data_IF_552369973939
#
_entry.id   IF_552369973939
#
_cell.length_a   1.000
_cell.length_b   1.000
_cell.length_c   1.000
_cell.angle_alpha   90.00
_cell.angle_beta   90.00
_cell.angle_gamma   90.00
#
_symmetry.space_group_name_H-M   'P 1'
#
loop_
_entity.id
_entity.type
_entity.pdbx_description
1 polymer ?
#
# COMPACT_ATOMS: atom_id res chain seq x y z
N UNK A 1 4.41 37.70 -7.18
CA UNK A 1 3.97 36.65 -7.17
C UNK A 1 2.63 35.73 -7.94
N UNK A 2 3.03 35.49 -8.80
CA UNK A 2 1.92 34.75 -10.07
C UNK A 2 0.94 33.75 -9.50
N UNK A 3 -0.43 33.53 -9.11
CA UNK A 3 -1.26 32.37 -8.84
C UNK A 3 -1.28 31.84 -10.10
N UNK A 4 -0.96 30.86 -9.85
CA UNK A 4 -1.46 29.12 -10.86
C UNK A 4 -2.87 28.97 -10.51
N UNK A 5 -3.68 28.59 -12.02
CA UNK A 5 -4.52 28.11 -11.64
C UNK A 5 -5.00 27.69 -12.83
N UNK A 6 -4.97 26.10 -12.82
CA UNK A 6 -4.94 25.02 -13.57
C UNK A 6 -6.67 25.09 -13.55
N UNK A 7 -7.12 25.18 -15.04
CA UNK A 7 -8.72 25.34 -15.53
C UNK A 7 -8.28 24.10 -16.14
N UNK A 8 -9.60 22.92 -16.05
CA UNK A 8 -9.67 21.46 -17.05
C UNK A 8 -10.61 22.37 -17.81
N UNK A 9 -10.45 21.68 -19.31
CA UNK A 9 -11.06 22.19 -20.46
C UNK A 9 -11.47 20.91 -20.60
N UNK A 10 -13.15 20.55 -20.76
CA UNK A 10 -13.50 19.53 -21.06
C UNK A 10 -14.17 19.90 -22.51
N UNK A 11 -13.47 18.67 -23.06
CA UNK A 11 -13.81 18.75 -24.79
C UNK A 11 -14.67 17.79 -25.10
N UNK A 12 -15.91 18.41 -25.49
CA UNK A 12 -16.89 17.22 -25.68
C UNK A 12 -16.38 16.91 -27.47
N UNK A 13 -16.69 15.54 -27.31
CA UNK A 13 -16.78 14.91 -29.17
C UNK A 13 -17.46 13.90 -28.81
N UNK A 14 -18.79 14.22 -30.05
CA UNK A 14 -19.94 12.89 -29.85
C UNK A 14 -19.35 12.08 -30.79
N UNK A 15 -19.62 11.33 -30.35
CA UNK A 15 -19.52 9.71 -31.32
C UNK A 15 -21.34 9.10 -31.03
N UNK A 16 -21.72 8.72 -32.76
CA UNK A 16 -23.18 8.53 -33.02
C UNK A 16 -22.71 7.00 -33.12
N UNK A 17 -23.75 5.96 -32.18
CA UNK A 17 -24.06 4.47 -31.83
C UNK A 17 -24.84 4.31 -33.20
N UNK A 18 -24.56 3.85 -34.61
CA UNK A 18 -25.17 3.16 -35.44
C UNK A 18 -25.08 1.74 -34.99
N UNK A 19 -26.42 1.32 -34.46
CA UNK A 19 -26.97 -0.31 -34.17
C UNK A 19 -26.73 -0.81 -35.70
N UNK A 20 -26.93 -2.03 -36.42
CA UNK A 20 -27.09 -2.60 -37.38
C UNK A 20 -27.08 -4.09 -37.06
N UNK A 21 -28.41 -5.12 -37.20
CA UNK A 21 -28.29 -6.22 -36.66
C UNK A 21 -28.00 -7.65 -37.69
N UNK A 22 -28.13 -8.59 -36.87
CA UNK A 22 -28.29 -10.12 -36.66
C UNK A 22 -27.67 -10.63 -37.72
N UNK A 23 -27.76 -11.80 -37.21
CA UNK A 23 -27.85 -13.51 -38.37
C UNK A 23 -26.43 -14.11 -39.48
N UNK A 24 -26.89 -15.35 -38.74
CA UNK A 24 -26.55 -16.65 -39.44
C UNK A 24 -25.42 -17.35 -40.13
N UNK A 25 -24.84 -18.41 -39.28
CA UNK A 25 -23.74 -19.67 -39.59
C UNK A 25 -24.26 -20.25 -41.28
N UNK A 26 -23.56 -20.06 -41.52
CA UNK A 26 -23.17 -21.71 -42.65
C UNK A 26 -21.73 -22.04 -43.07
N UNK A 27 -21.59 -23.34 -42.62
CA UNK A 27 -20.66 -24.24 -42.81
C UNK A 27 -20.17 -24.40 -44.48
N UNK A 28 -18.80 -24.41 -44.98
CA UNK A 28 -18.32 -25.30 -45.79
C UNK A 28 -16.65 -25.92 -45.77
N UNK A 29 -16.32 -26.90 -45.00
CA UNK A 29 -14.79 -27.30 -45.25
C UNK A 29 -14.82 -27.55 -47.01
N UNK A 30 -13.73 -27.05 -47.56
CA UNK A 30 -13.33 -27.85 -48.79
C UNK A 30 -11.20 -27.60 -48.50
N UNK A 31 -11.14 -29.20 -48.86
CA UNK A 31 -9.30 -28.76 -48.62
C UNK A 31 -9.29 -29.13 -50.08
N UNK A 32 -7.77 -27.71 -50.00
CA UNK A 32 -6.52 -28.11 -50.76
C UNK A 32 -5.01 -27.65 -50.09
N UNK A 33 -4.94 -28.91 -50.20
CA UNK A 33 -3.21 -28.99 -50.21
C UNK A 33 -2.08 -28.58 -51.03
N UNK A 34 -0.79 -28.38 -51.11
CA UNK A 34 0.15 -27.92 -51.52
C UNK A 34 0.64 -26.69 -51.18
N UNK A 35 1.30 -26.41 -50.82
CA UNK A 35 2.05 -25.43 -50.73
C UNK A 35 2.87 -25.07 -49.90
N UNK A 36 3.97 -26.55 -49.21
CA UNK A 36 5.25 -25.95 -48.17
C UNK A 36 5.92 -25.48 -48.98
N UNK A 37 5.74 -23.77 -48.73
CA UNK A 37 7.09 -22.94 -48.73
C UNK A 37 7.61 -22.69 -47.20
N UNK A 38 8.46 -23.72 -46.49
CA UNK A 38 9.46 -23.51 -45.71
C UNK A 38 10.23 -22.20 -45.93
N UNK A 39 9.81 -21.39 -45.74
CA UNK A 39 10.69 -20.19 -46.09
C UNK A 39 10.85 -19.90 -44.15
N UNK A 40 12.64 -20.58 -44.89
CA UNK A 40 13.64 -20.26 -43.74
C UNK A 40 13.44 -18.65 -43.66
N UNK A 41 12.69 -18.55 -42.64
CA UNK A 41 13.11 -17.33 -41.59
C UNK A 41 14.22 -17.59 -41.26
N UNK A 42 15.66 -16.97 -41.62
CA UNK A 42 17.04 -16.46 -41.22
C UNK A 42 16.21 -15.64 -40.65
N UNK A 43 16.30 -15.79 -38.86
CA UNK A 43 16.48 -14.89 -38.04
C UNK A 43 18.10 -14.75 -37.80
N UNK A 44 18.07 -13.45 -38.81
CA UNK A 44 19.56 -13.11 -39.06
C UNK A 44 19.77 -12.23 -37.33
N UNK A 45 20.19 -12.96 -36.27
CA UNK A 45 20.24 -12.04 -35.23
C UNK A 45 20.79 -10.72 -34.74
N UNK A 46 20.45 -9.88 -35.56
CA UNK A 46 21.07 -8.54 -35.30
C UNK A 46 22.31 -8.22 -34.18
N UNK A 47 23.16 -8.23 -34.36
CA UNK A 47 24.25 -8.65 -33.49
C UNK A 47 23.94 -6.92 -33.10
N UNK A 48 23.86 -7.09 -31.62
CA UNK A 48 24.24 -5.61 -31.01
C UNK A 48 25.25 -5.37 -31.25
N UNK A 49 25.48 -4.07 -31.39
CA UNK A 49 26.79 -3.05 -31.45
C UNK A 49 27.40 -2.74 -30.05
N UNK A 50 28.21 -3.26 -29.42
CA UNK A 50 28.67 -3.04 -28.13
C UNK A 50 29.25 -1.70 -27.54
N UNK A 51 28.39 -1.32 -26.41
CA UNK A 51 28.23 0.15 -25.73
C UNK A 51 27.43 0.45 -24.96
N UNK A 52 27.09 1.37 -24.85
CA UNK A 52 26.17 1.60 -23.37
C UNK A 52 25.55 3.05 -24.15
N UNK A 53 23.88 2.30 -24.06
CA UNK A 53 23.06 3.34 -24.72
C UNK A 53 21.98 3.54 -23.50
N UNK A 54 21.34 4.72 -24.12
CA UNK A 54 20.37 5.65 -22.48
C UNK A 54 18.97 5.71 -23.88
N UNK A 55 18.17 5.58 -22.62
CA UNK A 55 16.61 5.31 -23.25
C UNK A 55 15.70 6.05 -22.02
N UNK A 56 14.50 6.41 -22.19
CA UNK A 56 13.69 7.46 -21.64
C UNK A 56 12.69 6.51 -22.06
N UNK A 57 11.72 6.78 -21.05
CA UNK A 57 9.80 6.16 -21.39
C UNK A 57 9.12 6.18 -20.11
N UNK A 58 8.18 6.57 -20.55
CA UNK A 58 6.80 7.47 -19.69
C UNK A 58 6.64 6.58 -18.36
N UNK A 59 6.92 6.65 -17.22
CA UNK A 59 6.48 5.93 -15.72
C UNK A 59 5.17 6.63 -14.96
N UNK A 60 5.48 6.21 -14.10
CA UNK A 60 4.07 6.83 -13.34
C UNK A 60 3.77 7.77 -12.79
N UNK A 61 5.03 8.77 -12.92
CA UNK A 61 5.12 10.37 -12.16
C UNK A 61 5.82 11.37 -13.12
N UNK A 62 6.77 10.56 -14.09
CA UNK A 62 7.73 11.48 -14.63
C UNK A 62 8.66 10.28 -15.83
N UNK A 63 9.28 10.14 -16.94
CA UNK A 63 10.12 9.64 -17.41
C UNK A 63 10.89 8.78 -16.23
N UNK A 64 11.37 7.54 -17.07
CA UNK A 64 11.99 6.64 -16.32
C UNK A 64 13.26 6.43 -17.47
N UNK A 65 14.68 6.70 -17.01
CA UNK A 65 15.92 6.59 -17.82
C UNK A 65 16.31 5.78 -17.61
N UNK A 66 17.20 4.95 -18.80
CA UNK A 66 17.88 3.44 -18.47
C UNK A 66 18.95 3.83 -18.81
N UNK A 67 20.38 3.00 -19.00
CA UNK A 67 21.59 3.04 -19.09
C UNK A 67 21.70 1.86 -19.64
N UNK A 68 22.03 1.06 -20.58
CA UNK A 68 22.14 -0.03 -20.80
C UNK A 68 23.34 -0.50 -21.81
N UNK A 69 24.30 -1.11 -21.10
CA UNK A 69 25.58 -1.72 -21.26
C UNK A 69 25.72 -3.17 -22.34
N UNK A 70 25.30 -2.91 -23.64
CA UNK A 70 25.32 -4.49 -24.12
C UNK A 70 26.83 -4.92 -24.83
N UNK A 71 27.26 -6.00 -24.64
CA UNK A 71 28.35 -6.43 -25.95
C UNK A 71 27.33 -7.16 -27.05
N UNK A 72 28.33 -7.89 -28.02
CA UNK A 72 27.16 -8.35 -29.42
C UNK A 72 25.96 -9.21 -29.13
N UNK A 73 26.11 -9.66 -28.17
CA UNK A 73 24.98 -10.92 -27.83
C UNK A 73 23.95 -10.76 -26.23
N UNK A 74 24.80 -9.64 -25.35
CA UNK A 74 24.54 -9.95 -23.88
C UNK A 74 23.95 -8.30 -23.67
N UNK A 75 23.11 -8.45 -22.26
CA UNK A 75 22.59 -7.38 -22.13
C UNK A 75 24.16 -7.30 -20.33
N UNK A 76 24.93 -6.40 -20.70
CA UNK A 76 25.57 -6.70 -19.14
C UNK A 76 25.46 -5.81 -18.40
N UNK A 77 24.57 -4.69 -18.13
CA UNK A 77 23.89 -3.97 -17.04
C UNK A 77 23.10 -3.00 -17.33
N UNK A 78 21.81 -2.93 -16.65
CA UNK A 78 21.00 -2.17 -16.88
C UNK A 78 21.21 -1.78 -15.75
N UNK A 79 20.77 -0.10 -15.35
CA UNK A 79 21.13 1.04 -14.65
C UNK A 79 19.31 2.03 -15.00
N UNK A 80 18.77 2.32 -13.42
CA UNK A 80 17.83 3.63 -13.75
C UNK A 80 18.72 4.52 -13.36
N UNK A 81 18.83 5.93 -14.18
CA UNK A 81 19.78 6.75 -13.58
C UNK A 81 18.86 8.09 -13.61
N UNK A 82 17.46 8.03 -13.61
CA UNK A 82 16.66 9.43 -13.58
C UNK A 82 15.40 8.47 -13.39
N UNK A 83 14.66 9.10 -12.08
CA UNK A 83 13.07 8.48 -12.26
C UNK A 83 12.64 9.79 -11.64
N UNK A 84 10.96 9.72 -11.00
CA UNK A 84 10.08 10.47 -10.35
C UNK A 84 9.12 9.65 -9.56
N UNK A 85 9.50 7.94 -9.68
CA UNK A 85 8.42 7.35 -9.39
C UNK A 85 8.28 7.03 -7.60
N UNK A 86 6.78 6.68 -7.06
CA UNK A 86 6.66 6.73 -6.09
C UNK A 86 7.63 5.79 -5.17
N UNK A 87 7.77 6.41 -3.85
CA UNK A 87 8.69 5.88 -2.97
C UNK A 87 8.29 4.60 -2.81
N UNK A 88 8.76 3.44 -2.01
CA UNK A 88 7.98 2.18 -1.91
C UNK A 88 7.13 1.49 -2.68
N UNK A 89 7.11 2.05 -3.72
CA UNK A 89 6.01 1.29 -4.77
C UNK A 89 6.77 1.29 -6.14
N UNK A 90 7.37 2.05 -6.84
CA UNK A 90 8.19 2.55 -8.32
C UNK A 90 9.25 2.78 -7.62
N UNK A 91 9.25 3.65 -6.63
CA UNK A 91 11.17 4.02 -6.45
C UNK A 91 11.41 3.40 -5.13
N UNK A 92 12.49 3.43 -4.71
CA UNK A 92 13.18 3.19 -3.52
C UNK A 92 12.12 3.13 -2.27
N UNK A 93 11.92 2.10 -1.25
CA UNK A 93 12.20 2.39 0.29
C UNK A 93 12.96 2.91 0.60
N UNK A 94 13.31 4.45 1.21
CA UNK A 94 14.58 4.52 2.16
C UNK A 94 14.05 4.84 3.88
N UNK A 95 14.79 4.56 4.76
CA UNK A 95 14.98 5.16 6.04
C UNK A 95 15.01 6.05 6.47
N UNK A 96 14.83 6.98 7.62
CA UNK A 96 14.92 8.14 7.89
C UNK A 96 16.90 8.92 7.85
N UNK A 97 17.41 8.24 7.42
CA UNK A 97 19.24 8.23 7.39
C UNK A 97 19.45 7.46 5.55
N UNK A 98 18.32 7.42 4.74
CA UNK A 98 18.55 7.70 3.43
C UNK A 98 19.20 6.28 3.35
N UNK A 99 19.11 5.15 4.35
CA UNK A 99 19.45 3.69 3.13
C UNK A 99 18.18 3.57 2.60
N UNK A 100 18.57 2.49 1.93
CA UNK A 100 17.81 1.40 1.13
C UNK A 100 17.39 0.61 1.66
N UNK A 101 16.03 0.73 2.28
CA UNK A 101 15.08 -0.85 2.40
C UNK A 101 14.58 -1.94 1.67
N UNK A 102 15.21 -3.18 1.83
CA UNK A 102 14.86 -4.08 0.96
C UNK A 102 14.22 -5.45 1.67
N UNK A 103 13.67 -4.98 2.35
CA UNK A 103 12.83 -5.90 3.80
C UNK A 103 11.92 -6.04 3.54
N UNK A 104 10.69 -6.78 2.74
CA UNK A 104 9.64 -6.82 2.21
C UNK A 104 9.15 -6.38 1.05
N UNK A 105 10.57 -6.58 0.09
CA UNK A 105 10.40 -6.37 -1.36
C UNK A 105 11.60 -5.28 -2.07
N UNK A 106 11.76 -5.58 -3.61
CA UNK A 106 12.81 -4.83 -3.87
C UNK A 106 12.04 -3.76 -4.89
N UNK A 107 12.46 -2.35 -4.51
CA UNK A 107 11.59 -1.77 -5.62
C UNK A 107 12.06 -1.79 -7.03
N UNK A 108 10.65 -1.38 -7.80
CA UNK A 108 11.31 -1.99 -9.35
C UNK A 108 11.84 -1.74 -10.13
N UNK A 109 12.42 -0.08 -9.87
CA UNK A 109 13.58 0.24 -10.13
C UNK A 109 15.03 -0.60 -9.81
N UNK A 110 14.99 -0.88 -8.96
CA UNK A 110 16.32 -2.39 -8.68
C UNK A 110 15.98 -3.43 -9.50
N UNK A 111 14.91 -4.31 -9.43
CA UNK A 111 14.83 -5.70 -9.28
C UNK A 111 14.54 -5.75 -10.76
N UNK A 112 13.74 -4.96 -11.36
CA UNK A 112 13.84 -5.35 -13.05
C UNK A 112 15.28 -5.13 -14.14
N UNK A 113 15.98 -4.09 -13.72
CA UNK A 113 17.13 -4.22 -14.19
C UNK A 113 17.76 -5.30 -13.49
N UNK A 114 18.10 -5.70 -12.12
CA UNK A 114 18.95 -6.60 -11.95
C UNK A 114 17.88 -8.11 -12.64
N UNK A 115 16.95 -8.49 -12.68
CA UNK A 115 16.54 -9.45 -13.33
C UNK A 115 16.44 -9.90 -14.83
N UNK A 116 16.53 -8.54 -15.05
CA UNK A 116 17.04 -8.20 -17.05
C UNK A 116 18.42 -8.97 -17.03
N UNK A 117 19.15 -8.57 -16.29
CA UNK A 117 20.34 -8.92 -16.50
C UNK A 117 20.59 -9.95 -16.21
N UNK A 118 19.80 -10.91 -15.20
CA UNK A 118 20.72 -12.15 -14.57
C UNK A 118 19.72 -13.20 -15.66
N UNK A 119 18.82 -12.84 -15.95
CA UNK A 119 17.95 -13.67 -16.90
C UNK A 119 18.43 -13.46 -18.21
N UNK A 120 19.30 -12.36 -18.94
CA UNK A 120 18.71 -12.29 -20.31
C UNK A 120 17.76 -11.86 -20.85
N UNK A 121 16.44 -11.41 -20.74
CA UNK A 121 15.28 -11.73 -20.86
C UNK A 121 15.14 -10.25 -19.95
N UNK A 122 13.62 -9.94 -21.00
CA UNK A 122 12.55 -8.97 -20.97
C UNK A 122 11.22 -9.51 -20.80
N UNK A 123 11.19 -10.94 -20.64
CA UNK A 123 10.14 -11.53 -20.44
C UNK A 123 10.27 -11.58 -18.51
N UNK A 124 11.11 -11.41 -17.95
CA UNK A 124 10.66 -10.95 -16.24
C UNK A 124 9.76 -10.54 -15.90
N UNK A 125 8.87 -10.63 -15.08
CA UNK A 125 7.99 -10.38 -14.41
C UNK A 125 7.60 -8.89 -14.22
N UNK A 126 6.62 -8.17 -14.16
CA UNK A 126 5.88 -7.18 -13.56
C UNK A 126 6.25 -7.16 -12.21
N UNK A 127 6.60 -6.29 -11.45
CA UNK A 127 6.45 -6.44 -10.00
C UNK A 127 5.06 -5.99 -9.99
N UNK A 128 3.92 -7.00 -8.91
CA UNK A 128 2.36 -6.71 -8.38
C UNK A 128 2.55 -5.55 -7.78
N UNK A 129 1.33 -4.54 -8.41
CA UNK A 129 1.19 -3.32 -7.64
C UNK A 129 2.19 -2.25 -8.35
N UNK A 130 2.98 -1.95 -9.29
CA UNK A 130 4.25 -1.45 -10.07
C UNK A 130 4.36 -1.40 -11.23
N UNK A 131 3.64 -1.95 -12.02
CA UNK A 131 2.90 -2.40 -13.93
C UNK A 131 3.80 -1.53 -14.47
N UNK A 132 3.28 -0.25 -14.18
CA UNK A 132 3.40 0.87 -14.98
C UNK A 132 5.01 1.23 -15.02
N UNK A 133 5.52 1.14 -14.01
CA UNK A 133 7.31 1.20 -13.49
C UNK A 133 7.92 0.31 -14.08
N UNK A 134 7.17 -1.01 -14.06
CA UNK A 134 8.11 -2.20 -14.49
C UNK A 134 8.25 -2.50 -16.14
N UNK A 135 6.73 -1.97 -16.89
CA UNK A 135 6.88 -1.25 -18.11
C UNK A 135 8.00 -0.60 -18.54
N UNK A 136 7.87 0.60 -18.04
CA UNK A 136 8.74 1.45 -18.14
C UNK A 136 10.06 1.09 -19.07
N UNK A 137 10.33 0.37 -17.58
CA UNK A 137 11.92 -0.03 -17.31
C UNK A 137 12.41 -1.14 -19.30
N UNK A 138 11.09 -1.87 -18.77
CA UNK A 138 11.22 -3.01 -19.79
C UNK A 138 11.35 -2.17 -21.13
N UNK A 139 10.21 -1.56 -21.26
CA UNK A 139 10.37 -0.59 -22.71
C UNK A 139 11.29 0.05 -23.40
N UNK A 140 12.26 0.99 -22.09
CA UNK A 140 13.31 1.69 -22.42
C UNK A 140 14.80 0.89 -22.92
N UNK A 141 14.43 -0.41 -21.82
CA UNK A 141 15.89 -1.26 -21.66
C UNK A 141 15.83 -2.03 -23.59
N UNK A 142 13.95 -2.27 -24.04
CA UNK A 142 13.82 -2.16 -25.32
C UNK A 142 14.30 -1.61 -26.75
N UNK A 143 13.94 -0.15 -26.46
CA UNK A 143 14.73 0.99 -27.02
C UNK A 143 16.13 1.18 -27.13
N UNK A 144 16.98 0.70 -25.60
CA UNK A 144 18.71 0.97 -25.89
C UNK A 144 18.96 -0.07 -26.83
N UNK A 145 18.48 -1.17 -26.22
CA UNK A 145 18.71 -2.59 -27.63
C UNK A 145 18.49 -2.02 -29.34
N UNK A 146 17.75 -1.59 -29.37
CA UNK A 146 17.30 -0.84 -30.74
C UNK A 146 17.90 -0.22 -31.15
N UNK A 147 18.17 0.95 -30.42
CA UNK A 147 19.50 1.41 -30.91
C UNK A 147 21.15 0.96 -30.79
N UNK A 148 21.74 0.09 -30.45
CA UNK A 148 22.30 -0.49 -30.66
C UNK A 148 22.29 -1.90 -31.88
N UNK A 149 21.08 -1.53 -32.50
CA UNK A 149 21.03 -2.12 -33.50
C UNK A 149 20.69 -3.53 -33.38
N UNK A 150 20.41 -4.38 -32.23
CA UNK A 150 19.90 -5.39 -32.08
C UNK A 150 18.28 -5.49 -32.27
N UNK A 151 18.05 -6.82 -32.10
CA UNK A 151 16.43 -7.17 -32.12
C UNK A 151 16.07 -7.79 -30.62
N UNK A 152 15.39 -6.74 -29.93
CA UNK A 152 15.12 -7.09 -28.43
C UNK A 152 14.05 -8.44 -28.60
N UNK A 153 13.97 -8.94 -29.58
CA UNK A 153 12.78 -10.46 -29.41
C UNK A 153 14.24 -11.66 -29.35
N UNK A 154 15.14 -11.33 -29.58
CA UNK A 154 15.95 -11.92 -29.20
C UNK A 154 16.34 -12.11 -27.50
N UNK A 155 15.94 -11.54 -26.77
CA UNK A 155 15.76 -11.28 -25.46
C UNK A 155 14.58 -11.43 -25.04
N UNK A 156 13.70 -12.53 -25.38
CA UNK A 156 12.51 -13.04 -24.82
C UNK A 156 12.45 -14.92 -24.17
N UNK A 157 13.87 -14.70 -23.62
CA UNK A 157 13.44 -16.26 -23.19
C UNK A 157 12.28 -15.89 -21.81
N UNK A 158 11.67 -17.53 -21.91
CA UNK A 158 10.86 -17.48 -20.24
C UNK A 158 11.95 -17.88 -19.75
N UNK A 159 11.74 -16.83 -18.03
CA UNK A 159 12.28 -16.97 -17.15
C UNK A 159 11.06 -17.89 -15.82
N UNK A 160 11.74 -18.65 -15.23
CA UNK A 160 10.98 -19.52 -14.46
C UNK A 160 11.70 -19.21 -13.06
N UNK A 161 10.84 -19.37 -12.43
CA UNK A 161 10.68 -18.98 -10.55
C UNK A 161 11.20 -20.26 -9.85
N UNK A 162 11.84 -20.45 -8.74
CA UNK A 162 11.62 -21.35 -8.15
C UNK A 162 10.44 -21.82 -7.16
N UNK A 163 9.49 -23.23 -7.22
CA UNK A 163 8.59 -23.39 -6.18
C UNK A 163 9.11 -22.94 -4.51
N UNK A 164 8.35 -22.10 -3.81
CA UNK A 164 8.30 -21.70 -2.77
C UNK A 164 7.71 -22.91 -1.96
N UNK A 165 8.58 -22.96 -0.63
CA UNK A 165 8.12 -23.87 0.32
C UNK A 165 7.01 -23.95 1.25
N UNK A 166 6.21 -24.79 1.96
CA UNK A 166 5.55 -24.68 2.95
C UNK A 166 6.56 -23.20 4.24
N UNK A 167 5.62 -22.75 4.86
CA UNK A 167 6.24 -21.91 6.13
C UNK A 167 5.53 -22.70 7.60
N UNK A 168 6.44 -22.31 7.96
CA UNK A 168 6.14 -22.92 9.58
C UNK A 168 6.03 -21.77 10.92
N UNK A 169 5.41 -21.02 11.57
CA UNK A 169 5.57 -19.96 12.32
C UNK A 169 4.51 -19.93 13.28
N UNK A 170 5.35 -19.13 14.54
CA UNK A 170 4.24 -19.40 16.10
C UNK A 170 2.79 -18.37 15.69
N UNK A 171 2.95 -17.32 14.47
CA UNK A 171 1.59 -16.61 14.30
C UNK A 171 1.93 -16.39 12.75
N UNK A 172 0.52 -16.47 12.07
CA UNK A 172 0.80 -15.78 10.35
C UNK A 172 -0.01 -14.48 10.77
N UNK A 173 0.66 -13.33 10.15
CA UNK A 173 0.14 -12.51 9.36
C UNK A 173 -0.03 -12.23 8.40
N UNK A 174 -1.26 -12.04 7.97
CA UNK A 174 -1.72 -11.74 6.12
C UNK A 174 -1.90 -10.22 6.20
N UNK A 175 -1.49 -9.86 5.31
CA UNK A 175 -0.42 -8.21 5.11
C UNK A 175 0.22 -7.92 5.42
N UNK A 176 0.78 -7.02 4.94
CA UNK A 176 2.10 -6.68 4.84
C UNK A 176 2.07 -4.48 4.86
N UNK A 177 0.63 -4.32 5.39
CA UNK A 177 0.25 -3.10 5.68
C UNK A 177 0.60 -2.54 6.97
N UNK A 178 0.48 -1.59 7.06
CA UNK A 178 0.74 -0.73 8.32
C UNK A 178 0.18 -1.41 9.98
N UNK A 179 -0.61 -2.00 9.99
CA UNK A 179 -1.68 -2.87 10.95
C UNK A 179 -0.64 -4.24 10.69
N UNK A 180 -0.31 -4.77 9.80
CA UNK A 180 0.35 -6.20 10.39
C UNK A 180 1.44 -6.07 10.22
N UNK A 181 2.22 -5.37 9.63
CA UNK A 181 3.86 -5.24 10.36
C UNK A 181 3.82 -4.71 11.70
N UNK A 182 3.32 -3.53 12.16
CA UNK A 182 3.41 -3.41 13.34
C UNK A 182 2.46 -4.72 14.77
N UNK A 183 1.80 -5.53 13.83
CA UNK A 183 1.18 -6.31 14.36
C UNK A 183 2.47 -7.82 14.98
N UNK A 184 3.18 -7.74 13.74
CA UNK A 184 4.60 -8.36 13.51
C UNK A 184 5.66 -7.86 14.64
N UNK A 185 5.90 -6.77 14.82
CA UNK A 185 7.28 -6.10 15.27
C UNK A 185 6.57 -6.52 17.07
N UNK A 186 5.52 -6.56 17.10
CA UNK A 186 4.94 -6.40 18.94
C UNK A 186 5.26 -8.35 18.97
N UNK A 187 4.32 -8.90 18.07
CA UNK A 187 4.43 -10.36 18.65
C UNK A 187 6.09 -10.90 18.53
N UNK A 188 7.06 -10.08 17.63
CA UNK A 188 8.48 -10.77 17.63
C UNK A 188 9.29 -9.76 18.56
N UNK A 189 8.80 -9.07 19.48
CA UNK A 189 9.64 -8.48 20.59
C UNK A 189 8.80 -9.29 21.43
N UNK A 190 7.61 -9.81 21.64
CA UNK A 190 6.99 -10.96 22.55
C UNK A 190 7.67 -12.09 22.36
N UNK A 191 8.97 -12.15 21.54
CA UNK A 191 9.41 -13.90 21.41
C UNK A 191 8.85 -15.00 20.45
N UNK A 192 7.93 -14.71 20.01
CA UNK A 192 7.12 -15.14 18.93
C UNK A 192 8.00 -15.11 17.62
N UNK A 193 7.51 -16.34 16.81
CA UNK A 193 8.35 -16.30 15.13
C UNK A 193 7.05 -15.84 14.43
N UNK A 194 7.40 -15.20 13.09
CA UNK A 194 6.20 -14.86 12.62
C UNK A 194 6.40 -15.11 10.91
N UNK A 195 5.23 -15.57 10.46
CA UNK A 195 5.50 -15.39 9.11
C UNK A 195 4.55 -14.27 8.59
N UNK A 196 4.83 -13.47 7.66
CA UNK A 196 4.03 -12.61 6.82
C UNK A 196 3.62 -12.76 5.81
N UNK A 197 2.39 -12.89 5.11
CA UNK A 197 2.28 -12.71 3.53
C UNK A 197 1.60 -11.73 3.29
N UNK A 198 2.51 -11.20 2.25
CA UNK A 198 1.77 -10.12 1.04
C UNK A 198 1.63 -10.20 -0.25
N UNK A 199 0.24 -9.73 -0.94
CA UNK A 199 0.21 -9.88 -1.96
C UNK A 199 1.01 -9.40 -3.09
N UNK A 200 1.37 -8.02 -2.54
CA UNK A 200 1.93 -7.07 -3.45
C UNK A 200 3.45 -7.56 -3.45
N UNK A 201 4.04 -6.86 -4.47
CA UNK A 201 5.73 -7.42 -4.67
C UNK A 201 6.54 -6.37 -3.70
N UNK A 202 5.92 -5.69 -2.89
CA UNK A 202 6.45 -4.96 -1.82
C UNK A 202 5.18 -4.57 -0.59
N UNK A 203 6.29 -4.21 0.16
CA UNK A 203 5.34 -4.28 2.16
C UNK A 203 4.62 -2.71 1.50
N UNK A 204 3.70 -2.30 2.55
CA UNK A 204 3.10 -1.14 2.64
C UNK A 204 1.65 -0.52 2.35
N UNK A 205 0.89 -1.40 1.91
CA UNK A 205 -0.73 -1.10 0.95
C UNK A 205 -1.00 0.36 1.21
N UNK A 206 -2.07 0.79 1.63
CA UNK A 206 -2.15 2.10 1.70
C UNK A 206 -1.69 3.02 3.09
N UNK A 207 -1.27 1.90 3.89
CA UNK A 207 -0.22 3.15 4.78
C UNK A 207 0.62 3.46 3.96
N UNK A 208 1.33 3.43 3.30
CA UNK A 208 2.60 3.72 2.41
C UNK A 208 1.74 5.39 1.70
N UNK A 209 1.13 5.05 1.19
CA UNK A 209 -0.03 6.38 0.63
C UNK A 209 -0.45 7.37 1.48
N UNK A 210 -0.51 7.28 2.87
CA UNK A 210 -1.27 7.84 3.73
C UNK A 210 -0.58 9.51 4.00
N UNK A 211 -0.83 10.34 4.75
CA UNK A 211 -0.84 11.76 4.64
C UNK A 211 0.31 11.76 5.84
N UNK A 212 0.86 10.96 6.26
CA UNK A 212 2.24 10.95 7.15
C UNK A 212 1.69 11.12 8.75
N UNK A 213 0.31 11.22 9.02
CA UNK A 213 0.09 11.62 10.17
C UNK A 213 -0.65 10.70 11.57
N UNK A 214 -0.31 10.85 12.14
CA UNK A 214 -0.62 10.31 13.82
C UNK A 214 -1.19 10.59 14.64
N UNK A 215 -2.32 10.08 15.02
CA UNK A 215 -3.55 11.29 16.10
C UNK A 215 -2.88 11.02 17.45
N UNK A 216 -2.69 12.15 18.52
CA UNK A 216 -2.69 11.06 19.69
C UNK A 216 -2.32 12.44 20.84
N UNK A 217 -3.24 12.90 22.07
CA UNK A 217 -3.42 13.71 22.76
C UNK A 217 -1.73 13.65 23.25
N UNK A 218 -0.92 14.72 23.17
CA UNK A 218 -0.18 14.78 23.49
C UNK A 218 0.23 16.18 24.82
N UNK A 219 0.45 15.60 26.03
CA UNK A 219 0.50 16.87 27.22
C UNK A 219 1.66 18.12 26.76
N UNK A 220 2.80 17.24 26.26
CA UNK A 220 4.00 18.01 26.16
C UNK A 220 3.62 19.25 24.93
N UNK A 221 3.33 18.87 24.05
CA UNK A 221 3.01 19.45 23.16
C UNK A 221 1.86 20.33 22.56
N UNK A 222 0.42 20.07 23.31
CA UNK A 222 -0.62 21.21 24.09
C UNK A 222 -0.19 22.11 24.47
N UNK A 223 1.06 22.29 25.19
CA UNK A 223 1.56 23.90 25.36
C UNK A 223 1.63 24.78 24.28
N UNK A 224 1.87 24.71 22.90
CA UNK A 224 2.21 24.87 21.84
C UNK A 224 1.61 25.92 21.37
N UNK A 225 0.27 24.91 21.59
CA UNK A 225 -0.97 25.42 20.60
C UNK A 225 -2.16 26.04 21.79
N UNK A 226 -1.88 27.27 21.49
CA UNK A 226 -3.43 28.29 22.04
C UNK A 226 -4.85 28.18 21.51
N UNK A 227 -6.01 27.81 22.78
CA UNK A 227 -7.20 27.72 22.37
C UNK A 227 -8.00 28.92 21.87
N UNK A 228 -8.25 29.49 20.21
CA UNK A 228 -9.30 30.54 20.45
C UNK A 228 -10.76 30.01 20.84
N UNK A 229 -11.43 31.04 21.28
CA UNK A 229 -13.05 30.68 21.73
C UNK A 229 -13.60 30.08 21.02
N UNK A 230 -13.33 29.98 19.60
CA UNK A 230 -14.51 28.84 18.75
C UNK A 230 -13.95 27.55 19.05
N UNK A 231 -12.91 27.55 19.24
CA UNK A 231 -12.51 25.55 19.34
C UNK A 231 -12.94 25.47 20.82
N UNK A 232 -13.15 26.26 21.90
CA UNK A 232 -13.71 25.96 23.47
C UNK A 232 -14.64 25.37 22.88
N UNK A 233 -15.46 26.10 21.92
CA UNK A 233 -17.22 25.94 21.60
C UNK A 233 -17.59 24.63 20.96
N UNK A 234 -16.60 23.74 20.52
CA UNK A 234 -16.46 22.26 20.00
C UNK A 234 -16.47 21.31 20.77
N UNK A 235 -15.93 21.94 22.26
CA UNK A 235 -15.88 20.75 23.64
C UNK A 235 -17.16 20.87 24.27
N UNK A 236 -17.88 22.11 24.22
CA UNK A 236 -19.05 22.47 25.64
C UNK A 236 -20.22 21.96 24.15
N UNK A 237 -20.04 22.21 23.15
CA UNK A 237 -21.30 21.67 22.52
C UNK A 237 -21.38 19.94 22.30
N UNK A 238 -20.14 19.42 22.35
CA UNK A 238 -19.99 17.89 22.44
C UNK A 238 -20.50 17.44 24.18
N UNK A 239 -20.22 18.16 25.40
CA UNK A 239 -20.87 18.42 26.51
C UNK A 239 -22.50 18.16 26.60
N UNK A 240 -23.05 19.49 25.88
CA UNK A 240 -24.01 20.04 25.95
C UNK A 240 -25.21 18.82 24.80
N UNK A 241 -24.89 17.88 24.62
CA UNK A 241 -25.30 17.09 23.83
C UNK A 241 -25.92 15.59 24.72
N UNK A 242 -27.09 15.36 24.20
CA UNK A 242 -28.16 14.40 24.95
C UNK A 242 -27.13 13.49 25.20
N UNK A 243 -26.89 12.70 26.50
CA UNK A 243 -26.69 11.38 26.31
C UNK A 243 -27.30 10.00 25.45
N UNK A 244 -26.69 9.55 24.46
CA UNK A 244 -28.11 8.54 24.53
C UNK A 244 -28.00 6.81 24.38
N UNK A 245 -27.35 6.84 26.00
CA UNK A 245 -26.78 5.45 26.40
C UNK A 245 -26.20 6.01 27.60
N UNK A 246 -25.74 4.97 28.93
CA UNK A 246 -25.19 5.28 30.26
C UNK A 246 -23.54 5.42 29.94
N UNK A 247 -22.79 4.76 28.65
CA UNK A 247 -21.36 4.82 28.15
C UNK A 247 -21.19 6.16 27.31
N UNK A 248 -22.26 6.80 26.84
CA UNK A 248 -22.00 8.17 26.69
C UNK A 248 -21.85 9.19 27.65
N UNK A 249 -22.85 8.88 28.76
CA UNK A 249 -23.36 9.91 29.75
C UNK A 249 -21.83 10.23 30.63
N UNK A 250 -21.68 8.30 30.81
CA UNK A 250 -19.96 8.48 31.72
C UNK A 250 -18.68 9.02 31.10
N UNK A 251 -18.89 9.27 29.70
CA UNK A 251 -17.33 9.54 28.90
C UNK A 251 -17.59 11.03 29.10
N UNK A 252 -19.12 11.94 29.00
CA UNK A 252 -19.36 12.95 28.97
C UNK A 252 -18.66 13.43 30.69
N UNK A 253 -19.12 12.42 31.07
CA UNK A 253 -19.03 13.19 32.94
C UNK A 253 -17.38 13.35 33.21
N UNK A 254 -16.99 12.30 32.59
CA UNK A 254 -15.00 12.64 32.52
C UNK A 254 -14.71 13.68 31.68
N UNK A 255 -15.03 13.97 30.46
CA UNK A 255 -14.73 15.27 29.87
C UNK A 255 -15.29 16.13 30.76
N UNK A 256 -16.07 16.44 31.17
CA UNK A 256 -16.76 17.53 31.78
C UNK A 256 -16.47 18.01 32.91
N UNK A 257 -15.63 16.59 33.91
CA UNK A 257 -14.77 17.58 34.86
C UNK A 257 -13.44 17.57 34.85
N UNK A 258 -12.37 16.87 33.58
CA UNK A 258 -11.61 17.32 33.09
C UNK A 258 -11.51 19.00 32.97
N UNK A 259 -12.73 19.21 31.66
CA UNK A 259 -12.72 20.68 31.23
C UNK A 259 -13.09 21.86 32.47
N UNK A 260 -13.96 21.43 33.22
CA UNK A 260 -13.96 22.31 34.33
C UNK A 260 -12.84 22.65 34.97
N UNK A 261 -11.92 21.47 35.28
CA UNK A 261 -10.65 21.43 36.30
C UNK A 261 -9.20 22.39 35.39
N UNK A 262 -9.89 22.07 34.10
CA UNK A 262 -8.86 22.89 32.48
C UNK A 262 -9.11 24.75 33.15
N UNK A 263 -10.48 24.79 33.23
CA UNK A 263 -11.22 26.21 32.80
C UNK A 263 -10.89 26.97 34.09
N UNK A 264 -10.82 26.54 35.67
CA UNK A 264 -10.43 26.65 36.85
C UNK A 264 -8.64 27.22 37.02
N UNK A 265 -8.17 26.48 36.15
CA UNK A 265 -6.47 26.76 36.29
C UNK A 265 -6.57 27.89 35.39
N UNK A 266 -7.58 28.43 34.53
CA UNK A 266 -6.75 29.47 33.87
C UNK A 266 -6.34 29.21 32.80
N UNK A 267 -6.18 27.86 32.10
CA UNK A 267 -5.43 27.42 31.44
C UNK A 267 -5.68 28.43 29.66
N UNK A 268 -4.86 28.48 28.88
CA UNK A 268 -5.37 28.95 27.78
C UNK A 268 -4.61 28.32 26.68
N UNK A 269 -3.59 27.43 27.09
CA UNK A 269 -2.81 25.98 25.68
C UNK A 269 -4.29 25.08 25.63
N UNK A 270 -3.78 24.02 24.51
CA UNK A 270 -4.48 23.01 23.80
C UNK A 270 -5.24 22.23 25.22
N UNK A 271 -6.43 22.12 25.76
CA UNK A 271 -7.13 21.08 26.45
C UNK A 271 -7.45 20.01 25.05
N UNK A 272 -6.65 18.88 25.61
CA UNK A 272 -6.41 17.42 24.75
C UNK A 272 -7.15 16.74 25.98
N UNK A 273 -7.16 15.56 25.61
CA UNK A 273 -6.98 14.32 26.78
C UNK A 273 -7.93 12.62 25.58
N UNK A 274 -7.09 11.46 26.34
CA UNK A 274 -7.60 10.32 25.53
C UNK A 274 -9.08 10.29 25.73
N UNK A 275 -9.80 10.89 27.11
CA UNK A 275 -10.79 10.84 26.57
C UNK A 275 -12.30 11.78 26.24
N UNK A 276 -11.66 12.81 25.84
CA UNK A 276 -12.10 14.04 24.99
C UNK A 276 -11.90 13.42 23.67
N UNK A 277 -11.10 12.85 23.49
CA UNK A 277 -10.35 11.97 21.91
C UNK A 277 -11.20 10.87 21.68
N UNK A 278 -11.75 10.29 22.96
CA UNK A 278 -13.09 9.30 22.66
C UNK A 278 -13.73 9.79 22.40
N UNK A 279 -14.99 10.83 23.16
CA UNK A 279 -15.83 11.45 22.87
C UNK A 279 -15.94 12.25 21.44
N UNK A 280 -14.68 12.92 21.24
CA UNK A 280 -15.22 13.81 20.12
C UNK A 280 -15.34 12.61 18.53
N UNK A 281 -14.23 11.59 18.57
CA UNK A 281 -14.25 10.60 17.70
C UNK A 281 -15.28 9.81 17.22
N UNK A 282 -15.99 9.71 18.30
CA UNK A 282 -17.44 8.69 18.49
C UNK A 282 -18.70 9.78 18.45
N UNK A 283 -18.59 10.79 18.55
CA UNK A 283 -19.93 12.00 18.35
C UNK A 283 -19.76 11.72 16.84
N UNK A 284 -18.53 12.17 16.15
CA UNK A 284 -18.53 12.64 14.42
C UNK A 284 -18.37 11.15 13.62
N UNK A 285 -18.21 9.85 14.50
CA UNK A 285 -18.09 8.68 13.81
C UNK A 285 -20.19 8.57 13.48
N UNK A 286 -20.72 9.58 13.51
CA UNK A 286 -22.23 9.32 13.90
C UNK A 286 -22.48 9.00 15.07
N UNK A 287 -22.15 8.52 15.94
CA UNK A 287 -22.20 7.40 17.27
C UNK A 287 -22.52 6.08 17.19
N UNK A 288 -22.57 5.46 15.66
CA UNK A 288 -22.56 4.28 15.28
C UNK A 288 -21.38 3.14 15.71
N UNK A 289 -20.20 4.15 16.11
CA UNK A 289 -19.33 3.21 16.23
C UNK A 289 -19.15 2.31 18.20
N UNK A 290 -18.75 0.97 17.95
CA UNK A 290 -18.88 0.05 19.31
C UNK A 290 -17.62 1.96 20.23
N UNK A 291 -18.51 1.65 21.10
CA UNK A 291 -17.67 2.63 21.87
C UNK A 291 -16.26 2.32 22.76
N UNK A 292 -16.29 1.05 22.93
CA UNK A 292 -15.39 0.13 23.47
C UNK A 292 -13.79 0.18 22.76
N UNK A 293 -14.18 -0.18 21.54
CA UNK A 293 -13.18 0.06 20.09
C UNK A 293 -13.04 1.27 20.32
N UNK A 294 -13.31 2.58 19.98
CA UNK A 294 -13.39 3.60 20.23
C UNK A 294 -12.31 4.09 21.29
N UNK A 295 -12.69 3.87 22.46
CA UNK A 295 -12.16 3.97 23.74
C UNK A 295 -10.65 3.36 23.55
N UNK A 296 -10.42 2.30 22.94
CA UNK A 296 -9.47 1.21 22.90
C UNK A 296 -8.58 2.02 21.58
N UNK A 297 -8.69 2.70 20.85
CA UNK A 297 -8.20 3.10 19.66
C UNK A 297 -7.46 4.63 20.38
N UNK A 298 -8.17 5.62 21.11
CA UNK A 298 -7.97 6.82 21.85
C UNK A 298 -6.96 6.41 22.97
N UNK A 299 -7.41 5.76 23.90
CA UNK A 299 -6.30 5.39 24.81
C UNK A 299 -5.24 5.34 24.80
N UNK A 300 -4.86 3.76 23.98
CA UNK A 300 -3.62 3.80 23.28
C UNK A 300 -3.04 4.44 22.24
N UNK A 301 -3.60 5.40 21.87
CA UNK A 301 -2.87 6.19 20.91
C UNK A 301 -2.05 6.91 21.48
N UNK A 302 -1.56 7.44 22.43
CA UNK A 302 0.08 8.11 22.66
C UNK A 302 0.89 7.28 23.18
N UNK A 303 0.69 5.76 23.91
CA UNK A 303 1.52 4.79 24.07
C UNK A 303 2.08 4.50 22.91
N UNK A 304 1.14 4.13 21.69
CA UNK A 304 1.55 3.81 20.30
C UNK A 304 2.36 4.54 19.72
N UNK A 305 2.32 5.79 20.02
CA UNK A 305 3.58 7.42 19.92
C UNK A 305 4.66 6.95 19.85
N UNK A 306 4.26 6.55 21.17
CA UNK A 306 5.96 6.64 21.88
C UNK A 306 6.42 5.26 21.97
N UNK A 307 5.76 4.13 21.08
CA UNK A 307 6.26 2.86 21.07
C UNK A 307 6.62 2.77 19.47
N UNK A 308 5.91 3.48 18.50
CA UNK A 308 6.79 3.66 17.32
C UNK A 308 7.78 4.59 17.45
N UNK A 309 7.99 5.82 18.07
CA UNK A 309 8.91 6.59 18.29
C UNK A 309 10.16 6.17 18.38
N UNK A 310 10.22 5.08 20.16
CA UNK A 310 11.18 4.55 20.52
C UNK A 310 11.84 3.41 19.21
N UNK A 311 11.18 2.76 18.51
CA UNK A 311 11.53 2.55 17.25
C UNK A 311 12.64 3.27 16.34
N UNK A 312 12.43 4.35 16.36
CA UNK A 312 13.28 5.07 15.38
C UNK A 312 12.36 6.10 14.39
N UNK A 313 10.85 6.05 14.79
CA UNK A 313 10.31 6.75 13.93
C UNK A 313 10.38 8.34 13.98
N UNK A 314 10.25 9.11 13.21
CA UNK A 314 10.47 10.92 13.91
C UNK A 314 9.13 11.66 13.44
N UNK A 315 9.18 12.75 14.05
CA UNK A 315 7.85 13.44 14.07
C UNK A 315 7.74 14.85 14.15
N UNK A 316 7.85 15.73 13.86
CA UNK A 316 7.81 17.29 13.97
C UNK A 316 6.99 17.45 14.97
N UNK A 317 8.20 18.32 15.62
CA UNK A 317 8.27 18.79 17.43
C UNK A 317 6.67 19.89 17.16
N UNK A 318 5.80 19.32 17.07
CA UNK A 318 4.63 20.63 17.08
C UNK A 318 3.56 19.10 16.72
N UNK A 319 2.19 19.62 17.49
CA UNK A 319 1.11 18.83 17.24
C UNK A 319 0.30 20.33 15.83
N UNK A 320 -0.65 19.52 15.15
CA UNK A 320 -1.51 20.61 14.26
C UNK A 320 -2.77 19.57 14.40
N UNK A 321 -3.69 20.38 13.13
CA UNK A 321 -4.93 19.98 12.52
C UNK A 321 -4.63 19.29 11.68
N UNK A 322 -4.34 17.82 11.08
CA UNK A 322 -4.06 17.16 10.20
C UNK A 322 -5.42 17.64 8.77
N UNK A 323 -5.21 17.01 7.79
CA UNK A 323 -6.17 16.68 6.63
C UNK A 323 -7.42 16.10 7.17
N UNK A 324 -8.73 16.45 7.53
CA UNK A 324 -10.00 15.71 7.84
C UNK A 324 -9.75 15.63 9.78
N UNK A 325 -9.01 16.05 10.16
CA UNK A 325 -8.99 16.24 11.68
C UNK A 325 -9.68 17.19 12.19
N UNK A 326 -10.43 17.31 13.56
CA UNK A 326 -11.61 17.81 13.94
C UNK A 326 -10.36 18.94 15.59
N UNK A 327 -9.47 18.02 15.46
CA UNK A 327 -8.62 18.59 16.99
C UNK A 327 -7.36 18.71 16.23
N UNK A 328 -6.12 19.76 17.20
CA UNK A 328 -5.24 19.59 17.36
C UNK A 328 -4.39 19.13 17.64
N UNK A 329 -4.49 17.47 17.46
CA UNK A 329 -3.50 16.55 18.13
C UNK A 329 -2.89 16.15 16.85
N UNK A 330 -2.57 16.00 15.26
CA UNK A 330 -1.53 15.51 14.67
C UNK A 330 -0.08 15.76 14.93
N UNK A 331 -0.10 14.29 15.05
CA UNK A 331 2.11 14.34 14.75
C UNK A 331 2.28 14.26 13.58
N UNK A 332 3.05 14.58 12.71
CA UNK A 332 3.69 14.77 11.23
C UNK A 332 4.83 13.86 11.33
N UNK A 333 4.80 13.21 10.50
CA UNK A 333 6.36 12.71 10.04
C UNK A 333 7.16 13.52 9.70
N UNK A 334 8.35 13.29 9.72
CA UNK A 334 9.51 14.12 9.11
C UNK A 334 10.13 13.36 7.96
N UNK A 335 9.56 12.69 7.45
CA UNK A 335 9.26 11.82 5.94
C UNK A 335 8.17 11.68 5.41
N UNK A 336 8.12 11.55 4.32
CA UNK A 336 6.86 11.91 3.23
C UNK A 336 5.86 10.33 3.45
N UNK A 337 4.48 10.88 3.15
CA UNK A 337 3.75 9.77 2.92
C UNK A 337 3.54 8.76 4.27
N UNK A 338 3.66 7.88 4.05
CA UNK A 338 3.68 6.55 4.95
C UNK A 338 5.44 5.93 5.27
N UNK A 339 5.89 6.24 4.46
CA UNK A 339 7.38 5.53 4.25
C UNK A 339 7.87 5.85 5.58
N UNK A 340 8.00 6.50 6.40
CA UNK A 340 8.50 6.29 7.64
C UNK A 340 8.06 5.31 8.57
N UNK A 341 6.41 5.13 8.40
CA UNK A 341 5.73 3.84 9.28
C UNK A 341 6.43 2.59 9.12
N UNK A 342 6.48 2.59 7.14
CA UNK A 342 6.89 0.67 6.61
C UNK A 342 8.24 1.13 6.81
N UNK A 343 9.48 1.67 6.77
CA UNK A 343 10.91 1.42 6.84
C UNK A 343 11.72 1.17 8.59
N UNK A 344 10.30 2.28 9.35
CA UNK A 344 10.97 1.16 10.63
C UNK A 344 10.59 0.08 10.93
N UNK A 345 9.20 -0.13 11.08
CA UNK A 345 8.69 -1.24 11.01
C UNK A 345 9.43 -2.41 10.39
N UNK A 346 9.94 -2.30 8.88
CA UNK A 346 11.05 -2.99 8.22
C UNK A 346 12.28 -3.22 9.19
N UNK A 347 13.08 -1.73 9.17
CA UNK A 347 14.93 -2.30 10.02
C UNK A 347 13.85 -2.72 10.82
N UNK A 348 13.08 -2.81 11.72
CA UNK A 348 12.77 -3.52 13.03
C UNK A 348 12.77 -5.36 13.07
N UNK A 349 12.12 -5.71 11.97
CA UNK A 349 11.74 -7.21 11.42
C UNK A 349 12.97 -7.68 11.18
N UNK A 350 13.91 -6.47 9.68
CA UNK A 350 14.90 -7.43 9.93
C UNK A 350 16.49 -7.73 11.05
N UNK A 351 15.95 -7.26 12.39
CA UNK A 351 16.79 -7.30 13.24
C UNK A 351 16.19 -8.65 14.16
N UNK A 352 15.33 -8.94 13.70
CA UNK A 352 14.91 -10.35 14.01
C UNK A 352 15.01 -11.45 12.94
N UNK A 353 15.76 -11.26 12.05
CA UNK A 353 16.61 -12.40 11.33
C UNK A 353 15.15 -13.66 11.08
N UNK A 354 15.85 -14.96 11.46
CA UNK A 354 15.28 -16.11 11.08
C UNK A 354 14.04 -16.32 11.79
N UNK A 355 13.89 -15.13 12.98
CA UNK A 355 12.26 -15.58 13.58
C UNK A 355 11.42 -15.00 12.50
N UNK A 356 11.53 -14.70 11.40
CA UNK A 356 10.72 -13.55 10.75
C UNK A 356 10.68 -13.74 9.28
N UNK A 357 9.70 -14.66 8.66
CA UNK A 357 9.38 -15.19 7.27
C UNK A 357 8.37 -14.52 6.53
N UNK A 358 9.16 -13.22 5.80
CA UNK A 358 8.18 -12.22 4.86
C UNK A 358 8.47 -12.84 3.30
N UNK A 359 6.66 -12.91 2.84
CA UNK A 359 7.08 -13.41 1.47
C UNK A 359 5.76 -12.41 0.77
N UNK A 360 6.77 -11.25 -0.25
CA UNK A 360 5.81 -10.78 -1.04
C UNK A 360 5.20 -11.53 -2.60
N UNK A 361 4.18 -11.19 -3.32
CA UNK A 361 4.41 -11.81 -4.29
C UNK A 361 3.50 -13.04 -4.10
N UNK A 362 3.09 -12.96 -2.82
CA UNK A 362 2.07 -14.54 -2.15
C UNK A 362 0.45 -13.93 -1.78
N UNK A 363 -0.42 -14.25 -2.33
CA UNK A 363 -1.45 -13.88 -2.27
C UNK A 363 -2.63 -15.14 -1.43
N UNK A 364 -2.38 -14.70 0.05
CA UNK A 364 -3.62 -15.69 0.97
C UNK A 364 -4.51 -15.71 -0.01
N UNK A 365 -5.65 -17.17 0.34
CA UNK A 365 -6.97 -16.92 -0.40
C UNK A 365 -7.62 -18.08 0.85
N UNK A 366 -7.06 -19.10 1.51
CA UNK A 366 -8.01 -19.57 2.28
C UNK A 366 -7.36 -19.57 3.75
N UNK A 367 -8.48 -19.61 4.98
CA UNK A 367 -8.15 -20.11 6.24
C UNK A 367 -8.31 -21.81 6.35
N UNK A 368 -7.57 -22.34 6.90
CA UNK A 368 -7.74 -23.61 7.25
C UNK A 368 -8.01 -24.09 8.77
N UNK A 369 -9.55 -24.55 9.03
CA UNK A 369 -9.82 -24.88 9.93
C UNK A 369 -9.58 -26.81 10.14
N UNK A 370 -9.29 -26.32 11.80
CA UNK A 370 -9.49 -28.22 12.25
C UNK A 370 -10.28 -27.82 13.83
N UNK A 371 -11.43 -28.44 13.79
CA UNK A 371 -12.55 -28.42 14.92
C UNK A 371 -12.60 -27.00 15.41
N UNK A 372 -12.99 -26.48 14.21
CA UNK A 372 -13.42 -25.13 14.45
C UNK A 372 -11.99 -24.26 14.63
N UNK A 373 -10.94 -23.90 15.11
CA UNK A 373 -9.64 -24.04 15.34
C UNK A 373 -9.10 -23.33 14.17
N UNK A 374 -9.03 -22.12 13.50
CA UNK A 374 -7.48 -21.56 12.54
C UNK A 374 -6.51 -22.53 12.65
N UNK A 375 -5.62 -23.03 11.79
CA UNK A 375 -4.62 -24.35 12.30
C UNK A 375 -3.17 -23.55 10.79
N UNK A 376 -3.62 -22.85 9.64
CA UNK A 376 -2.91 -22.61 8.93
C UNK A 376 -3.91 -21.61 8.15
N UNK A 377 -3.05 -20.55 6.69
CA UNK A 377 -3.32 -19.86 5.75
C UNK A 377 -2.82 -20.74 4.57
N UNK A 378 -3.50 -20.77 3.54
CA UNK A 378 -3.06 -21.21 1.93
C UNK A 378 -2.80 -19.60 1.02
N UNK A 379 -1.57 -19.89 0.82
CA UNK A 379 -1.79 -18.77 -0.35
C UNK A 379 -1.13 -19.11 -1.60
N UNK A 380 -1.28 -18.26 -2.08
CA UNK A 380 -1.06 -19.05 -4.03
C UNK A 380 0.58 -17.61 -4.24
N UNK A 381 1.63 -18.46 -4.56
CA UNK A 381 2.55 -17.85 -5.19
C UNK A 381 2.13 -17.09 -6.29
N UNK A 382 2.45 -15.98 -6.67
CA UNK A 382 2.15 -14.93 -7.62
C UNK A 382 2.77 -15.45 -9.34
N UNK A 383 4.51 -15.70 -8.50
CA UNK A 383 5.20 -15.91 -9.80
C UNK A 383 5.01 -17.25 -10.46
N UNK A 384 4.75 -18.33 -9.48
CA UNK A 384 4.36 -19.99 -9.89
C UNK A 384 2.91 -20.32 -10.12
N UNK A 385 2.21 -19.61 -9.27
CA UNK A 385 0.88 -20.41 -9.66
C UNK A 385 0.39 -21.42 -8.20
N UNK A 386 1.55 -21.96 -7.21
CA UNK A 386 1.77 -22.88 -7.26
C UNK A 386 1.10 -22.64 -5.45
N UNK A 387 0.51 -23.27 -4.77
CA UNK A 387 0.02 -23.45 -3.38
C UNK A 387 1.00 -23.56 -2.61
N UNK A 388 1.16 -22.43 -1.43
CA UNK A 388 2.19 -22.17 0.05
C UNK A 388 1.47 -22.54 0.92
N UNK A 389 1.34 -22.82 1.67
CA UNK A 389 0.72 -23.34 3.31
C UNK A 389 1.87 -23.08 4.44
N UNK A 390 0.78 -21.86 4.85
CA UNK A 390 1.69 -21.30 6.12
C UNK A 390 0.84 -22.06 7.05
N UNK A 391 0.85 -22.76 8.28
CA UNK A 391 0.96 -23.48 9.39
C UNK A 391 1.08 -22.21 10.35
N UNK A 392 0.39 -21.96 11.33
CA UNK A 392 0.09 -21.09 11.99
C UNK A 392 -0.16 -21.84 13.54
N UNK A 393 0.78 -22.18 14.79
CA UNK A 393 0.89 -22.73 16.13
C UNK A 393 -0.16 -21.91 16.93
N UNK A 394 -0.22 -20.91 17.20
CA UNK A 394 -1.06 -19.81 17.93
C UNK A 394 -2.21 -19.53 17.25
N UNK A 395 -1.66 -18.87 16.17
CA UNK A 395 -3.14 -18.27 15.65
C UNK A 395 -3.15 -17.75 14.19
N UNK A 396 -3.48 -16.94 13.89
CA UNK A 396 -3.31 -16.04 12.82
C UNK A 396 -4.29 -14.41 12.67
N UNK A 397 -3.36 -13.69 12.72
CA UNK A 397 -4.12 -12.41 12.02
C UNK A 397 -3.97 -11.56 10.43
N UNK A 398 -5.30 -11.21 10.30
CA UNK A 398 -5.93 -10.63 9.76
C UNK A 398 -5.63 -9.04 9.23
N UNK A 399 -4.69 -8.62 8.76
CA UNK A 399 -4.63 -7.06 8.72
C UNK A 399 -4.58 -6.69 7.19
N UNK A 400 -5.10 -6.97 6.58
CA UNK A 400 -5.71 -7.33 4.59
C UNK A 400 -6.07 -5.89 4.39
N UNK A 401 -6.06 -4.92 5.15
CA UNK A 401 -6.61 -3.73 4.74
C UNK A 401 -8.26 -3.53 4.45
N UNK A 402 -8.36 -2.56 3.79
CA UNK A 402 -9.75 -2.60 3.30
C UNK A 402 -10.43 -2.96 1.98
N UNK A 403 -11.43 -2.07 1.26
CA UNK A 403 -11.83 -2.24 0.02
C UNK A 403 -12.57 -1.12 -0.64
N UNK A 404 -11.58 -0.06 -0.36
CA UNK A 404 -11.52 1.52 -0.84
C UNK A 404 -11.63 1.73 -2.36
N UNK A 405 -10.69 0.73 -2.58
CA UNK A 405 -10.54 0.41 -4.35
C UNK A 405 -11.36 -0.72 -5.04
N UNK A 406 -12.37 -1.49 -4.67
CA UNK A 406 -13.40 -2.13 -4.93
C UNK A 406 -14.83 -1.35 -5.07
N UNK A 407 -14.57 -0.76 -6.19
CA UNK A 407 -16.23 -0.09 -6.08
C UNK A 407 -17.51 -1.14 -6.21
N UNK A 408 -17.45 -2.00 -6.54
CA UNK A 408 -18.53 -2.85 -6.56
C UNK A 408 -18.90 -3.53 -5.08
N UNK A 409 -18.07 -3.81 -4.32
CA UNK A 409 -18.20 -3.80 -2.67
C UNK A 409 -18.37 -2.23 -2.44
N UNK A 410 -17.62 -1.18 -2.29
CA UNK A 410 -18.37 -0.15 -1.76
C UNK A 410 -19.73 -0.06 -2.23
N UNK A 411 -19.85 -0.02 -3.33
CA UNK A 411 -21.61 -0.13 -3.51
C UNK A 411 -22.60 -1.19 -2.60
N UNK A 412 -22.19 -2.03 -2.58
CA UNK A 412 -22.50 -3.09 -2.18
C UNK A 412 -22.45 -3.03 -0.47
N UNK A 413 -22.00 -2.04 0.08
CA UNK A 413 -21.51 -1.81 1.61
C UNK A 413 -22.90 -0.25 1.69
N UNK A 414 -23.30 0.31 1.22
CA UNK A 414 -23.30 1.48 0.57
C UNK A 414 -25.24 1.55 0.81
N UNK A 415 -25.13 1.36 2.78
CA UNK A 415 -26.91 0.77 2.89
C UNK A 415 -27.41 1.91 4.05
N UNK A 416 -26.36 2.93 3.97
CA UNK A 416 -27.22 3.93 4.75
C UNK A 416 -28.40 4.70 4.53
N UNK A 417 -28.38 4.64 2.95
CA UNK A 417 -29.41 6.09 2.02
C UNK A 417 -28.61 7.13 2.19
N UNK A 418 -27.08 7.77 2.93
CA UNK A 418 -26.60 9.21 3.10
C UNK A 418 -26.53 9.27 1.34
N UNK A 419 -25.87 7.81 0.94
CA UNK A 419 -25.24 8.28 -0.58
C UNK A 419 -26.23 7.12 -1.78
N UNK A 420 -26.70 8.32 -2.09
CA UNK A 420 -27.69 7.39 -3.73
C UNK A 420 -26.73 6.13 -4.45
N UNK A 421 -25.30 6.55 -4.86
CA UNK A 421 -24.56 5.86 -5.75
C UNK A 421 -23.35 6.15 -5.17
N UNK A 422 -22.44 4.92 -4.82
CA UNK A 422 -20.61 5.17 -4.71
C UNK A 422 -20.02 4.18 -5.77
N UNK A 423 -21.07 3.61 -6.73
CA UNK A 423 -20.04 2.91 -7.61
C UNK A 423 -19.13 3.54 -8.65
N UNK A 424 -19.54 5.23 -8.81
CA UNK A 424 -18.82 5.93 -9.82
C UNK A 424 -17.62 6.48 -9.09
N UNK A 425 -17.51 6.44 -7.82
CA UNK A 425 -16.56 6.98 -7.12
C UNK A 425 -15.37 7.10 -7.22
N UNK A 426 -14.29 7.87 -7.80
CA UNK A 426 -12.60 7.61 -8.01
C UNK A 426 -12.43 7.25 -6.42
N UNK A 427 -11.51 6.16 -6.29
CA UNK A 427 -10.08 5.98 -5.10
C UNK A 427 -9.13 6.83 -4.81
N UNK A 428 -9.01 7.00 -3.91
CA UNK A 428 -7.47 7.58 -3.15
C UNK A 428 -6.62 6.54 -2.45
N UNK A 429 -7.65 5.00 -2.68
CA UNK A 429 -6.60 4.30 -2.19
C UNK A 429 -5.96 3.36 -3.04
N UNK A 430 -5.06 2.01 -2.82
CA UNK A 430 -3.96 1.65 -3.77
C UNK A 430 -4.64 0.61 -4.78
N UNK A 431 -5.02 0.61 -5.70
CA UNK A 431 -6.02 -0.90 -6.46
C UNK A 431 -5.65 -1.72 -6.20
N UNK A 432 -4.05 -2.02 -6.14
CA UNK A 432 -3.18 -3.19 -5.78
C UNK A 432 -3.55 -4.13 -4.71
N UNK A 433 -3.94 -3.29 -3.79
CA UNK A 433 -3.78 -3.44 -2.57
C UNK A 433 -5.39 -3.72 -1.53
N UNK A 434 -6.47 -2.73 -1.60
CA UNK A 434 -7.42 -2.58 -1.16
C UNK A 434 -8.73 -3.19 -1.65
N UNK A 435 -9.29 -4.08 -2.44
CA UNK A 435 -9.94 -4.71 -2.95
C UNK A 435 -11.01 -5.69 -1.82
N UNK A 436 -10.61 -6.10 -0.60
CA UNK A 436 -11.44 -6.89 0.30
C UNK A 436 -11.35 -8.21 0.81
N UNK A 437 -10.36 -8.70 -0.64
CA UNK A 437 -9.75 -9.84 -0.42
C UNK A 437 -9.69 -10.92 0.80
N UNK A 438 -9.35 -10.53 1.84
CA UNK A 438 -9.04 -10.81 3.29
C UNK A 438 -10.77 -10.40 4.14
N UNK A 439 -11.51 -9.72 3.54
CA UNK A 439 -12.49 -9.54 4.11
C UNK A 439 -13.80 -10.96 3.58
N UNK A 440 -13.15 -11.16 2.08
CA UNK A 440 -13.97 -12.51 1.96
C UNK A 440 -13.71 -13.22 2.31
N UNK A 441 -12.52 -13.84 2.36
CA UNK A 441 -11.62 -14.38 3.17
C UNK A 441 -12.11 -15.36 4.47
N UNK A 442 -12.72 -14.17 5.30
CA UNK A 442 -13.23 -13.97 6.63
C UNK A 442 -14.34 -14.63 6.77
N UNK A 443 -15.38 -14.24 5.88
CA UNK A 443 -16.55 -14.81 5.66
C UNK A 443 -16.56 -16.07 5.36
#
# INVERSE_FOLDING_TARGET
MKKWSIIFLINGGNIIMKRLSISLVTLVLAASLVGCNKATETTTSSKMKPGTYTASTAGMNDDVTVEVEVTENEIKSVKVTSHAETPGIGGELVDKDGKVVTTGGVAPVQLIPEEIVKNQSLSVDNVTGATITSGAIKTAVKDAIKQAGGDPDTFKKEVTYEDRKDVEADVVVVGGGGAGLASAVELLQNGKSVAIIEKAGEIGGDTLVCGAIYNAPDPALQQHAEMSDAVKTTIEKALAETPINDQHAALQAEVQAQWDAYKAAGRTDLFDSKEWYALQTWINGDKVANLDLVKALCYNAFGGYEWIESMGMTFQDKISQGAGSLWQRTHTSTMKMGTGFISVYADMLEKYGDKVTLLTEATATKLVLDNNKVTAVKATDNHTGKEITFKAKDGVVLATGGFGANAKMVQEYNTTGKWPDLSKTGTTNRFSASQGDGITMAK
#
